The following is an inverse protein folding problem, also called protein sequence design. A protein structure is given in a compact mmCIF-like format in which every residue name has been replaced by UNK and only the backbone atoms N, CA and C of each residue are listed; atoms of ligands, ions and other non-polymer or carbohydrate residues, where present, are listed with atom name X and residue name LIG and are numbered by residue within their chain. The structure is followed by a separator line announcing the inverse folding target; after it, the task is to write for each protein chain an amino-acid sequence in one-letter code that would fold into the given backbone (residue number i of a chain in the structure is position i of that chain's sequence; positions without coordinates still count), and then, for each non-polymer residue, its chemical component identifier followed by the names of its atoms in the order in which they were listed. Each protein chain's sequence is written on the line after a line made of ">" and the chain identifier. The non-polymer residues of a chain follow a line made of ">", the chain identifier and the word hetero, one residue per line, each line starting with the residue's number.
data_IF_911738638230
#
_entry.id   IF_911738638230
#
_cell.length_a   1.000
_cell.length_b   1.000
_cell.length_c   1.000
_cell.angle_alpha   90.00
_cell.angle_beta   90.00
_cell.angle_gamma   90.00
#
_symmetry.space_group_name_H-M   'P 1'
#
loop_
_entity.id
_entity.type
_entity.pdbx_description
1 polymer ?
#
# COMPACT_ATOMS: atom_id res chain seq x y z
N UNK A 1 -3.88 12.12 -28.01
CA UNK A 1 -3.68 12.41 -26.49
C UNK A 1 -3.52 13.47 -25.79
N UNK A 2 -4.13 14.32 -25.19
CA UNK A 2 -3.50 15.80 -24.71
C UNK A 2 -2.98 15.55 -23.14
N UNK A 3 -1.60 14.99 -23.64
CA UNK A 3 -0.86 14.92 -22.26
C UNK A 3 0.10 15.69 -22.05
N UNK A 4 0.09 15.89 -20.70
CA UNK A 4 0.75 17.15 -20.16
C UNK A 4 2.40 16.42 -19.54
N UNK A 5 2.53 15.65 -19.06
CA UNK A 5 3.32 14.82 -18.49
C UNK A 5 3.11 13.81 -18.49
N UNK A 6 4.25 13.33 -18.20
CA UNK A 6 4.31 11.07 -18.58
C UNK A 6 5.26 10.91 -16.93
N UNK A 7 4.98 9.62 -16.65
CA UNK A 7 5.46 9.05 -15.50
C UNK A 7 6.37 7.80 -16.54
N UNK A 8 7.84 8.09 -16.06
CA UNK A 8 8.86 7.19 -17.04
C UNK A 8 9.13 5.90 -15.50
N UNK A 9 8.83 4.47 -16.02
CA UNK A 9 9.41 3.74 -14.83
C UNK A 9 9.85 2.05 -14.97
N UNK A 10 10.58 2.01 -14.23
CA UNK A 10 11.29 0.88 -14.14
C UNK A 10 10.63 -0.47 -13.76
N UNK A 11 10.40 -1.42 -14.64
CA UNK A 11 9.17 -2.74 -14.28
C UNK A 11 10.04 -3.42 -13.35
N UNK A 12 11.36 -3.14 -13.17
CA UNK A 12 12.10 -3.62 -12.33
C UNK A 12 11.82 -3.35 -10.82
N UNK A 13 11.56 -2.53 -10.72
CA UNK A 13 10.68 -1.64 -9.13
C UNK A 13 9.05 -2.00 -9.44
N UNK A 14 9.06 -3.44 -8.45
CA UNK A 14 7.44 -3.65 -8.05
C UNK A 14 6.77 -2.85 -7.28
N UNK A 15 7.72 -2.58 -6.35
CA UNK A 15 7.18 -2.02 -5.01
C UNK A 15 7.18 -0.42 -4.61
N UNK A 16 7.25 0.57 -5.14
CA UNK A 16 6.60 1.85 -5.00
C UNK A 16 5.28 1.91 -4.94
N UNK A 17 5.58 3.33 -3.65
CA UNK A 17 4.29 3.05 -2.89
C UNK A 17 3.32 4.56 -3.48
N UNK A 18 2.08 4.87 -2.96
CA UNK A 18 0.73 5.52 -3.60
C UNK A 18 1.13 6.86 -3.00
N UNK A 19 2.08 7.18 -1.59
CA UNK A 19 2.44 7.95 -1.36
C UNK A 19 3.70 8.49 -1.93
N UNK A 20 4.72 7.83 -2.44
CA UNK A 20 5.73 8.51 -3.96
C UNK A 20 5.21 9.10 -4.88
N UNK A 21 4.68 8.18 -5.39
CA UNK A 21 3.18 8.76 -6.80
C UNK A 21 2.60 10.29 -6.01
N UNK A 22 1.89 10.27 -5.26
CA UNK A 22 1.28 11.60 -4.80
C UNK A 22 2.54 12.62 -4.60
N UNK A 23 3.43 12.21 -4.06
CA UNK A 23 4.44 13.52 -3.69
C UNK A 23 4.90 13.86 -5.17
N UNK A 24 5.43 13.29 -6.06
CA UNK A 24 5.80 13.35 -7.97
C UNK A 24 4.78 13.77 -8.55
N UNK A 25 3.86 13.91 -8.04
CA UNK A 25 2.36 14.61 -8.86
C UNK A 25 2.36 15.53 -8.34
N UNK A 26 1.85 15.84 -7.18
CA UNK A 26 1.77 17.26 -6.65
C UNK A 26 2.84 18.26 -7.19
N UNK A 27 4.56 18.03 -7.30
CA UNK A 27 5.33 19.22 -8.07
C UNK A 27 5.52 18.69 -9.37
N UNK A 28 4.60 17.69 -10.29
CA UNK A 28 4.76 17.72 -11.76
C UNK A 28 4.54 18.90 -12.82
N UNK A 29 3.55 19.42 -11.94
CA UNK A 29 2.59 20.41 -12.91
C UNK A 29 3.93 21.21 -13.72
N UNK A 30 4.74 21.67 -12.94
CA UNK A 30 6.10 23.17 -13.60
C UNK A 30 6.69 22.40 -14.28
N UNK A 31 7.56 20.97 -13.38
CA UNK A 31 9.08 20.54 -12.91
C UNK A 31 9.03 19.30 -13.90
N UNK A 32 9.66 18.51 -13.87
CA UNK A 32 10.28 17.24 -13.92
C UNK A 32 10.87 16.70 -12.13
N UNK A 33 10.04 15.48 -12.10
CA UNK A 33 9.88 15.43 -10.55
C UNK A 33 11.21 13.94 -10.55
N UNK A 34 12.25 13.82 -9.40
CA UNK A 34 12.92 12.62 -9.56
C UNK A 34 13.07 12.28 -7.93
N UNK A 35 12.67 11.28 -7.75
CA UNK A 35 13.08 10.40 -6.77
C UNK A 35 14.46 10.29 -6.45
N UNK A 36 14.87 10.83 -5.32
CA UNK A 36 16.49 10.22 -4.74
C UNK A 36 16.78 9.55 -3.77
N UNK A 37 17.78 9.11 -3.60
CA UNK A 37 18.38 8.32 -2.56
C UNK A 37 19.31 8.57 -1.64
N UNK A 38 20.18 8.81 -1.22
CA UNK A 38 21.23 9.38 -0.49
C UNK A 38 22.02 8.23 -0.73
N UNK A 39 23.19 7.74 -0.64
CA UNK A 39 24.52 7.43 -1.36
C UNK A 39 24.95 6.48 0.88
N UNK A 40 24.83 5.74 1.04
CA UNK A 40 25.12 5.30 2.56
C UNK A 40 26.92 4.38 2.41
N UNK A 41 27.13 3.92 1.24
CA UNK A 41 28.61 3.14 1.29
C UNK A 41 29.71 4.52 0.56
N UNK A 42 30.81 4.02 1.47
CA UNK A 42 31.87 4.63 0.68
C UNK A 42 32.17 4.90 -0.54
N UNK A 43 32.36 5.84 -1.55
CA UNK A 43 32.28 5.63 -3.30
C UNK A 43 33.92 6.12 -3.37
N UNK A 44 34.64 5.43 -4.15
CA UNK A 44 35.34 5.24 -4.78
C UNK A 44 35.86 4.97 -6.44
N UNK A 45 36.51 5.62 -6.93
CA UNK A 45 36.42 6.50 -8.08
C UNK A 45 37.84 5.13 -8.74
N UNK A 46 37.78 4.56 -9.67
CA UNK A 46 38.86 3.01 -9.98
C UNK A 46 38.66 3.66 -11.33
N UNK A 47 40.07 2.85 -12.11
CA UNK A 47 40.86 2.72 -13.40
C UNK A 47 41.33 1.48 -13.46
N UNK A 48 41.03 0.20 -14.09
CA UNK A 48 41.37 -1.00 -14.66
C UNK A 48 42.40 -1.24 -12.76
N UNK A 49 40.86 -1.49 -11.91
CA UNK A 49 41.00 -2.22 -10.89
C UNK A 49 41.79 -1.26 -9.51
N UNK A 50 42.56 0.02 -9.94
CA UNK A 50 43.24 0.63 -9.16
C UNK A 50 42.60 1.53 -8.63
N UNK A 51 42.52 1.87 -7.21
CA UNK A 51 41.50 3.43 -6.52
C UNK A 51 42.04 4.57 -7.37
N UNK A 52 41.58 5.49 -7.97
CA UNK A 52 41.84 6.77 -8.28
C UNK A 52 41.43 8.26 -7.37
N UNK A 53 40.20 7.93 -6.67
CA UNK A 53 39.73 9.06 -5.83
C UNK A 53 39.13 8.61 -5.20
N UNK A 54 39.05 9.13 -3.73
CA UNK A 54 37.76 9.02 -2.53
C UNK A 54 37.13 10.39 -3.19
N UNK A 55 35.70 9.36 -3.18
CA UNK A 55 34.40 10.82 -3.35
C UNK A 55 33.91 11.27 -1.77
N UNK A 56 33.28 12.28 -1.56
CA UNK A 56 32.65 12.49 -0.24
C UNK A 56 30.73 11.93 -1.06
N UNK A 57 30.43 11.07 -0.17
CA UNK A 57 29.28 10.34 -0.98
C UNK A 57 28.52 11.60 -0.35
N UNK A 58 28.23 12.85 0.38
CA UNK A 58 27.26 13.75 0.68
C UNK A 58 27.07 14.42 -0.45
N UNK A 59 27.89 14.51 -1.27
CA UNK A 59 27.79 14.80 -3.24
C UNK A 59 27.21 13.91 -3.90
N UNK A 60 27.00 13.16 -3.63
CA UNK A 60 26.14 12.23 -5.20
C UNK A 60 24.83 11.73 -4.07
N UNK A 61 24.20 11.27 -5.35
CA UNK A 61 23.27 10.21 -4.52
C UNK A 61 22.40 9.57 -6.02
N UNK A 62 21.53 8.15 -5.82
CA UNK A 62 21.45 7.15 -6.63
C UNK A 62 19.98 7.86 -7.00
N UNK A 63 19.05 8.07 -8.13
CA UNK A 63 17.45 8.23 -9.18
C UNK A 63 17.09 7.19 -8.77
N UNK A 64 16.13 6.90 -8.49
CA UNK A 64 14.87 5.78 -8.42
C UNK A 64 13.95 6.55 -9.53
N UNK A 65 12.99 6.05 -10.07
CA UNK A 65 11.60 5.65 -10.58
C UNK A 65 10.74 5.32 -9.83
N UNK A 66 9.27 5.89 -9.82
CA UNK A 66 8.49 6.87 -11.19
C UNK A 66 9.40 8.12 -11.26
N UNK A 67 10.03 8.42 -12.59
CA UNK A 67 10.05 10.21 -12.92
C UNK A 67 9.46 10.81 -13.91
N UNK A 68 9.29 11.93 -13.56
CA UNK A 68 8.11 12.62 -14.00
C UNK A 68 8.74 13.73 -14.86
N UNK A 69 8.42 14.02 -16.32
CA UNK A 69 9.16 14.43 -17.46
C UNK A 69 7.31 15.71 -18.15
N UNK A 70 7.82 16.61 -18.34
CA UNK A 70 6.86 17.59 -19.54
C UNK A 70 6.39 16.04 -20.57
N UNK A 71 5.65 15.48 -20.86
CA UNK A 71 5.74 14.81 -22.53
C UNK A 71 6.17 14.97 -23.50
N UNK A 72 5.75 16.55 -23.88
CA UNK A 72 6.55 16.85 -25.37
C UNK A 72 7.79 17.00 -25.11
N UNK A 73 8.42 17.65 -24.29
CA UNK A 73 9.78 17.90 -24.00
C UNK A 73 11.05 16.18 -23.86
N UNK A 74 10.22 15.71 -23.17
CA UNK A 74 11.12 14.32 -23.17
C UNK A 74 10.65 13.13 -24.06
N UNK A 75 9.61 13.36 -24.65
CA UNK A 75 9.76 12.60 -26.20
C UNK A 75 10.17 12.99 -27.24
N UNK A 76 10.64 14.41 -27.32
CA UNK A 76 11.65 15.66 -28.41
C UNK A 76 12.99 14.90 -28.07
N UNK A 77 13.49 15.02 -26.99
CA UNK A 77 14.72 14.34 -26.91
C UNK A 77 15.10 12.98 -26.76
N UNK A 78 13.88 12.04 -26.80
CA UNK A 78 14.13 10.67 -27.28
C UNK A 78 14.30 10.22 -28.67
N UNK A 79 13.67 11.51 -29.52
CA UNK A 79 13.84 11.30 -30.78
C UNK A 79 14.85 11.85 -30.98
N UNK A 80 15.52 12.83 -30.60
CA UNK A 80 16.46 13.57 -31.70
C UNK A 80 18.03 12.62 -30.95
N UNK A 81 18.20 11.83 -30.13
CA UNK A 81 19.18 11.22 -29.59
C UNK A 81 20.14 9.94 -30.96
N UNK A 82 20.94 10.07 -31.33
CA UNK A 82 21.59 9.35 -31.80
C UNK A 82 22.70 8.65 -30.57
N UNK A 83 22.45 7.71 -30.25
CA UNK A 83 22.79 6.55 -29.53
C UNK A 83 24.22 7.34 -28.04
N UNK A 84 23.54 7.63 -27.04
CA UNK A 84 24.33 7.79 -25.97
C UNK A 84 24.01 7.27 -24.95
N UNK A 85 24.30 6.48 -24.41
CA UNK A 85 24.79 5.65 -23.24
C UNK A 85 24.08 6.07 -22.22
N UNK A 86 23.10 6.36 -21.49
CA UNK A 86 22.62 7.01 -20.49
C UNK A 86 21.61 6.42 -19.78
N UNK A 87 21.99 6.44 -18.36
CA UNK A 87 21.77 5.55 -17.15
C UNK A 87 20.09 5.81 -16.75
N UNK A 88 19.36 6.94 -17.19
CA UNK A 88 18.30 6.94 -17.05
C UNK A 88 17.75 8.48 -17.76
N UNK A 89 16.41 8.71 -17.75
CA UNK A 89 15.82 9.38 -18.50
C UNK A 89 16.34 10.86 -18.08
N UNK A 90 16.43 11.54 -16.77
CA UNK A 90 17.20 12.64 -16.50
C UNK A 90 18.49 13.04 -16.90
N UNK A 91 18.45 12.01 -17.23
CA UNK A 91 20.54 12.25 -18.21
C UNK A 91 20.16 12.50 -19.30
N UNK A 92 18.50 12.73 -19.83
CA UNK A 92 18.80 13.44 -21.51
C UNK A 92 18.10 15.07 -21.70
N UNK A 93 18.06 14.97 -20.01
CA UNK A 93 17.82 16.50 -20.05
C UNK A 93 18.94 18.06 -20.50
N UNK A 94 18.67 18.80 -20.83
CA UNK A 94 20.17 19.49 -21.20
C UNK A 94 20.18 20.73 -20.13
N UNK A 95 18.97 20.97 -19.35
CA UNK A 95 18.77 21.88 -18.11
C UNK A 95 18.35 21.37 -16.88
N UNK A 96 18.84 21.25 -15.98
CA UNK A 96 18.43 21.06 -14.60
C UNK A 96 17.60 22.03 -13.89
N UNK A 97 17.11 22.96 -14.24
CA UNK A 97 17.13 24.47 -13.22
C UNK A 97 15.23 24.25 -13.12
N UNK A 98 14.59 22.99 -13.80
CA UNK A 98 13.44 22.86 -13.39
C UNK A 98 12.46 21.65 -13.33
N UNK A 99 14.30 20.94 -12.94
CA UNK A 99 14.42 19.55 -11.49
C UNK A 99 14.08 19.15 -10.50
N UNK A 100 12.97 18.78 -9.89
CA UNK A 100 12.84 18.96 -8.63
C UNK A 100 12.75 17.24 -7.86
N UNK A 101 13.40 17.47 -7.14
CA UNK A 101 14.35 16.19 -5.99
C UNK A 101 12.54 16.10 -5.20
N UNK A 102 12.62 14.66 -4.81
CA UNK A 102 11.54 14.00 -3.71
C UNK A 102 12.83 13.03 -2.79
N UNK A 103 12.26 13.27 -1.69
CA UNK A 103 13.00 11.61 -1.41
C UNK A 103 12.41 10.30 -1.63
N UNK A 104 13.44 9.08 -2.12
CA UNK A 104 13.22 8.19 -2.68
C UNK A 104 12.23 6.89 -1.67
N UNK A 105 12.17 5.92 -1.85
CA UNK A 105 11.76 4.71 -0.90
C UNK A 105 13.08 3.58 -0.44
N UNK A 106 13.41 3.09 0.18
CA UNK A 106 13.79 2.23 0.35
C UNK A 106 13.29 0.65 0.20
N UNK A 107 11.94 0.85 -0.17
CA UNK A 107 11.00 -0.67 -0.20
C UNK A 107 10.88 -0.30 -2.14
N UNK A 108 11.46 0.69 -2.58
CA UNK A 108 11.63 0.74 -4.53
C UNK A 108 12.75 0.88 -4.89
N UNK A 109 13.29 -0.32 -4.18
CA UNK A 109 14.55 -1.39 -5.02
C UNK A 109 14.28 -1.41 -6.51
N UNK A 110 15.34 -1.87 -6.73
CA UNK A 110 15.22 -2.32 -8.23
C UNK A 110 15.66 -3.72 -8.14
N UNK A 111 15.00 -4.74 -8.70
CA UNK A 111 15.25 -6.47 -9.03
C UNK A 111 16.53 -6.81 -10.17
N UNK A 112 17.55 -6.59 -9.80
CA UNK A 112 18.58 -7.00 -10.55
C UNK A 112 19.05 -8.41 -10.56
N UNK A 113 18.79 -8.80 -8.93
CA UNK A 113 19.58 -10.21 -8.90
C UNK A 113 18.25 -11.18 -8.29
N UNK A 114 18.57 -12.49 -8.04
CA UNK A 114 17.74 -13.19 -7.38
C UNK A 114 17.97 -12.78 -5.77
N UNK A 115 19.07 -12.23 -4.96
CA UNK A 115 18.78 -12.09 -3.86
C UNK A 115 17.82 -10.24 -3.63
N UNK A 116 17.74 -9.75 -4.77
CA UNK A 116 16.20 -8.76 -4.50
C UNK A 116 15.75 -9.10 -4.78
N UNK A 117 15.07 -10.19 -5.32
CA UNK A 117 14.17 -11.24 -5.36
C UNK A 117 13.54 -11.61 -4.06
N UNK A 118 14.12 -12.02 -3.34
CA UNK A 118 14.02 -12.62 -2.13
C UNK A 118 13.96 -11.53 -0.99
N UNK A 119 14.46 -10.58 -1.30
CA UNK A 119 14.13 -9.80 -0.62
C UNK A 119 12.58 -8.98 -0.25
N UNK A 120 12.40 -8.49 -1.67
CA UNK A 120 11.18 -8.31 -2.40
C UNK A 120 10.16 -9.16 -1.82
N UNK A 121 10.11 -10.54 -1.68
CA UNK A 121 9.13 -11.48 -1.21
C UNK A 121 9.16 -11.76 0.16
N UNK A 122 10.37 -11.03 1.00
CA UNK A 122 10.20 -10.30 2.67
C UNK A 122 9.53 -9.44 2.51
N UNK A 123 9.68 -8.11 1.83
CA UNK A 123 8.74 -7.39 1.72
C UNK A 123 7.39 -7.84 1.41
N UNK A 124 6.49 -8.53 0.51
CA UNK A 124 5.58 -8.98 0.17
C UNK A 124 5.26 -10.17 1.25
N UNK A 125 5.87 -10.32 2.28
CA UNK A 125 5.36 -11.92 3.04
C UNK A 125 4.40 -10.96 4.15
N UNK A 126 3.16 -11.05 3.96
CA UNK A 126 1.86 -10.61 4.37
C UNK A 126 1.69 -11.32 5.44
N UNK A 127 1.73 -11.45 6.73
CA UNK A 127 1.76 -12.75 7.72
C UNK A 127 0.01 -12.83 7.57
N UNK A 128 0.25 -14.33 7.27
CA UNK A 128 -1.24 -14.50 7.36
C UNK A 128 -1.38 -14.59 8.59
N UNK A 129 -2.59 -14.59 8.92
CA UNK A 129 -3.30 -15.09 10.15
C UNK A 129 -4.85 -15.30 9.89
N UNK A 130 -4.62 -16.33 11.12
CA UNK A 130 -6.29 -17.05 11.08
C UNK A 130 -6.87 -17.69 12.51
N UNK A 131 -8.12 -17.18 12.77
CA UNK A 131 -8.75 -17.04 13.47
C UNK A 131 -9.99 -17.49 13.38
N UNK A 132 -10.59 -18.07 14.95
CA UNK A 132 -11.73 -18.97 15.11
C UNK A 132 -13.01 -18.03 15.71
N UNK A 133 -13.88 -18.10 15.35
CA UNK A 133 -15.54 -17.60 15.87
C UNK A 133 -16.04 -18.39 16.28
N UNK A 134 -16.90 -18.23 17.21
CA UNK A 134 -17.77 -19.23 17.39
C UNK A 134 -18.97 -18.53 18.44
N UNK A 135 -20.51 -18.39 17.83
CA UNK A 135 -21.30 -18.22 18.66
C UNK A 135 -22.53 -18.69 18.54
N UNK A 136 -23.58 -18.37 20.03
CA UNK A 136 -24.89 -19.64 20.29
C UNK A 136 -25.41 -19.03 20.31
N UNK A 137 -26.66 -18.78 20.08
CA UNK A 137 -28.49 -18.17 20.35
C UNK A 137 -29.05 -18.73 20.72
N UNK A 138 -29.71 -18.74 21.62
CA UNK A 138 -31.16 -19.13 22.06
C UNK A 138 -32.25 -18.74 20.85
N UNK A 139 -33.21 -19.69 20.33
CA UNK A 139 -34.33 -19.48 19.80
C UNK A 139 -35.83 -19.08 20.40
N UNK A 140 -35.68 -17.95 19.99
CA UNK A 140 -37.57 -17.69 20.99
C UNK A 140 -38.53 -17.15 19.91
N UNK A 141 -39.44 -16.97 20.13
CA UNK A 141 -40.63 -16.60 19.53
C UNK A 141 -40.71 -15.44 19.23
N UNK A 142 -41.00 -14.57 18.41
CA UNK A 142 -41.79 -13.44 18.33
C UNK A 142 -40.67 -12.54 17.92
N UNK A 143 -39.40 -13.26 17.30
CA UNK A 143 -37.87 -12.68 17.14
C UNK A 143 -38.11 -12.95 15.35
N UNK A 144 -37.27 -12.10 14.76
CA UNK A 144 -36.99 -12.85 13.68
C UNK A 144 -35.40 -13.43 13.28
N UNK A 145 -35.56 -14.02 12.44
CA UNK A 145 -34.06 -14.92 12.40
C UNK A 145 -33.37 -14.28 11.47
N UNK A 146 -32.25 -14.09 11.48
CA UNK A 146 -31.24 -13.62 10.59
C UNK A 146 -30.12 -14.21 10.82
N UNK A 147 -29.29 -14.92 9.79
CA UNK A 147 -28.32 -15.94 9.48
C UNK A 147 -27.40 -15.36 8.20
N UNK A 148 -26.51 -14.98 8.37
CA UNK A 148 -25.28 -14.39 7.59
C UNK A 148 -25.99 -13.32 6.71
N UNK A 149 -26.58 -12.32 7.44
CA UNK A 149 -27.05 -11.27 7.32
C UNK A 149 -28.46 -11.09 6.01
N UNK A 150 -28.78 -12.41 5.88
CA UNK A 150 -30.46 -12.87 5.47
C UNK A 150 -31.29 -13.07 6.14
N UNK A 151 -32.43 -12.42 5.80
CA UNK A 151 -33.71 -12.64 6.66
C UNK A 151 -34.47 -14.24 6.36
N UNK A 152 -34.40 -14.88 7.69
CA UNK A 152 -34.83 -16.39 7.17
C UNK A 152 -36.12 -16.40 7.41
N UNK A 153 -37.49 -17.02 6.87
CA UNK A 153 -38.52 -17.15 7.50
C UNK A 153 -38.71 -17.95 8.36
N UNK A 154 -38.86 -17.64 9.20
CA UNK A 154 -39.38 -18.85 10.52
C UNK A 154 -39.63 -18.59 11.53
N UNK A 155 -40.66 -19.54 12.16
CA UNK A 155 -41.82 -18.63 13.42
C UNK A 155 -40.71 -18.52 14.88
N UNK A 156 -39.71 -18.92 14.50
CA UNK A 156 -38.44 -18.84 15.71
C UNK A 156 -37.39 -18.02 15.06
N UNK A 157 -36.99 -16.95 16.08
CA UNK A 157 -35.68 -16.10 15.74
C UNK A 157 -34.65 -15.94 17.01
N UNK A 158 -33.50 -15.43 16.67
CA UNK A 158 -31.97 -15.76 17.65
C UNK A 158 -32.27 -14.05 19.06
N UNK A 159 -32.17 -15.28 19.71
CA UNK A 159 -32.49 -13.89 20.82
C UNK A 159 -30.66 -13.29 21.05
N UNK A 160 -30.77 -12.17 20.83
CA UNK A 160 -29.35 -10.99 21.16
C UNK A 160 -30.18 -9.90 21.07
N UNK A 161 -28.85 -9.08 21.30
CA UNK A 161 -28.84 -7.55 21.69
C UNK A 161 -29.10 -6.76 20.09
N UNK A 162 -28.28 -7.25 19.04
CA UNK A 162 -28.31 -7.13 18.21
C UNK A 162 -29.74 -7.47 16.78
N UNK A 163 -29.52 -8.10 15.98
CA UNK A 163 -30.69 -8.71 15.23
C UNK A 163 -29.95 -10.44 15.58
N UNK A 164 -29.30 -10.48 16.60
CA UNK A 164 -29.43 -11.73 17.30
C UNK A 164 -28.32 -12.71 15.82
N UNK A 165 -27.82 -12.35 14.73
CA UNK A 165 -27.34 -13.01 13.83
C UNK A 165 -26.20 -13.52 14.13
N UNK A 166 -25.95 -15.15 14.60
CA UNK A 166 -24.93 -15.82 15.23
C UNK A 166 -23.82 -16.65 14.06
N UNK A 167 -23.99 -16.39 12.99
CA UNK A 167 -22.72 -16.85 11.74
C UNK A 167 -22.23 -15.22 11.56
N UNK A 168 -22.66 -14.06 11.23
CA UNK A 168 -22.18 -12.76 11.37
C UNK A 168 -20.81 -12.23 12.57
N UNK A 169 -22.21 -12.84 14.34
CA UNK A 169 -20.93 -12.29 15.15
C UNK A 169 -20.17 -14.06 15.45
N UNK A 170 -19.79 -14.83 14.85
CA UNK A 170 -19.07 -15.60 14.33
C UNK A 170 -17.70 -15.50 13.70
N UNK A 171 -18.19 -14.77 12.38
CA UNK A 171 -17.02 -14.41 11.94
C UNK A 171 -16.74 -12.82 12.24
N UNK A 172 -17.09 -12.38 13.00
CA UNK A 172 -16.50 -10.82 14.10
C UNK A 172 -15.71 -11.63 14.70
N UNK A 173 -16.13 -12.45 15.40
CA UNK A 173 -14.98 -12.90 16.49
C UNK A 173 -14.24 -13.49 15.91
N UNK A 174 -13.71 -14.50 14.75
CA UNK A 174 -12.83 -15.10 13.80
C UNK A 174 -11.83 -13.67 13.64
N UNK A 175 -13.00 -12.64 13.06
CA UNK A 175 -11.48 -11.57 12.31
C UNK A 175 -11.04 -10.60 13.58
N UNK A 176 -11.65 -10.60 15.15
CA UNK A 176 -10.78 -9.92 15.46
C UNK A 176 -9.83 -10.43 16.20
N UNK A 177 -10.47 -11.96 16.27
CA UNK A 177 -9.20 -13.09 17.19
C UNK A 177 -8.08 -13.43 16.19
N UNK A 178 -8.24 -13.08 15.17
CA UNK A 178 -7.15 -13.27 14.20
C UNK A 178 -6.17 -11.75 14.31
N UNK A 179 -6.81 -11.14 14.70
CA UNK A 179 -6.35 -9.74 14.68
C UNK A 179 -5.72 -9.17 16.16
N UNK A 180 -6.16 -10.11 17.03
CA UNK A 180 -5.33 -9.97 18.16
C UNK A 180 -6.24 -8.75 18.97
N UNK A 181 -7.32 -8.37 18.24
CA UNK A 181 -8.63 -7.17 19.07
C UNK A 181 -9.69 -7.75 19.96
N UNK A 182 -9.78 -8.71 20.54
CA UNK A 182 -10.74 -8.88 21.78
C UNK A 182 -11.75 -9.84 20.76
N UNK A 183 -13.28 -9.34 21.31
CA UNK A 183 -14.33 -10.32 20.71
C UNK A 183 -15.21 -8.93 20.63
N UNK A 184 -16.34 -9.12 19.65
CA UNK A 184 -17.68 -8.73 20.00
C UNK A 184 -18.37 -7.70 20.57
N UNK A 185 -18.27 -8.66 22.12
CA UNK A 185 -18.55 -7.96 23.59
C UNK A 185 -17.76 -6.79 23.67
N UNK A 186 -16.32 -7.10 23.80
CA UNK A 186 -15.60 -5.93 23.69
C UNK A 186 -15.69 -4.56 22.74
N UNK A 187 -15.56 -5.00 21.51
CA UNK A 187 -16.55 -3.67 20.22
C UNK A 187 -17.34 -3.51 20.81
N UNK A 188 -18.65 -3.73 20.92
CA UNK A 188 -19.79 -3.22 20.67
C UNK A 188 -20.86 -3.95 22.19
N UNK A 189 -20.62 -3.61 23.19
CA UNK A 189 -20.98 -4.06 24.40
C UNK A 189 -22.19 -3.63 24.11
N UNK A 190 -23.22 -4.74 24.73
CA UNK A 190 -24.37 -4.74 25.21
C UNK A 190 -24.74 -3.56 26.19
N UNK A 191 -24.30 -3.19 27.29
CA UNK A 191 -24.52 -1.90 27.76
C UNK A 191 -24.52 -1.11 26.69
N UNK A 192 -24.54 -0.57 25.47
CA UNK A 192 -24.93 0.46 25.15
C UNK A 192 -26.27 0.72 24.23
N UNK A 193 -26.62 1.51 24.37
CA UNK A 193 -28.18 1.60 23.84
C UNK A 193 -28.16 1.64 22.14
N UNK A 194 -26.95 2.26 21.94
CA UNK A 194 -26.56 2.39 20.24
C UNK A 194 -26.87 1.18 19.64
N UNK A 195 -26.18 0.43 20.11
CA UNK A 195 -26.23 -1.40 19.22
C UNK A 195 -27.60 -2.06 19.76
N UNK A 196 -28.58 -1.56 20.27
CA UNK A 196 -29.88 -2.39 20.47
C UNK A 196 -30.58 -2.64 19.36
N UNK A 197 -30.78 -3.62 19.38
CA UNK A 197 -31.69 -3.85 17.40
C UNK A 197 -30.76 -3.82 17.06
N UNK A 198 -29.18 -3.48 16.36
CA UNK A 198 -28.63 -3.12 15.17
C UNK A 198 -28.65 -4.08 14.29
N UNK A 199 -28.17 -4.13 13.23
CA UNK A 199 -28.13 -5.28 12.10
C UNK A 199 -26.69 -5.64 12.19
N UNK A 200 -26.14 -6.78 12.66
CA UNK A 200 -24.92 -7.41 12.23
C UNK A 200 -24.22 -7.18 10.97
N UNK A 201 -24.50 -6.95 9.83
CA UNK A 201 -24.04 -6.26 8.82
C UNK A 201 -23.23 -4.99 8.98
N UNK A 202 -24.09 -3.94 9.66
CA UNK A 202 -23.29 -2.90 10.39
C UNK A 202 -22.12 -2.99 10.85
N UNK A 203 -22.22 -3.87 12.46
CA UNK A 203 -21.21 -4.60 12.83
C UNK A 203 -20.08 -4.71 12.17
N UNK A 204 -20.29 -5.83 11.28
CA UNK A 204 -19.00 -6.61 10.36
C UNK A 204 -18.55 -5.51 9.67
N UNK A 205 -19.12 -4.78 9.43
CA UNK A 205 -18.84 -3.29 8.28
C UNK A 205 -17.77 -2.40 8.76
N UNK A 206 -18.23 -2.17 10.42
CA UNK A 206 -17.31 -1.09 11.46
C UNK A 206 -16.13 -2.35 11.74
N UNK A 207 -16.07 -3.47 11.94
CA UNK A 207 -14.63 -4.43 12.23
C UNK A 207 -13.82 -4.45 10.84
N UNK A 208 -14.62 -4.24 9.47
CA UNK A 208 -14.11 -4.39 8.32
C UNK A 208 -13.21 -3.25 7.84
N UNK A 209 -13.69 -2.21 7.96
CA UNK A 209 -13.30 -0.84 8.29
C UNK A 209 -11.84 -0.54 8.95
N UNK A 210 -11.86 -1.12 10.34
CA UNK A 210 -11.55 -0.75 11.71
C UNK A 210 -9.86 -1.47 11.62
N UNK A 211 -10.25 -2.79 10.64
CA UNK A 211 -8.83 -4.08 10.23
C UNK A 211 -8.05 -3.14 8.75
N UNK A 212 -8.86 -2.86 7.95
CA UNK A 212 -8.57 -2.62 6.64
C UNK A 212 -7.49 -1.10 7.33
N UNK A 213 -7.88 0.10 8.24
CA UNK A 213 -7.19 1.10 8.70
C UNK A 213 -6.06 0.75 9.41
N UNK A 214 -5.56 -0.44 10.04
CA UNK A 214 -4.54 -0.95 10.57
C UNK A 214 -3.48 -2.18 9.31
N UNK A 215 -3.91 -1.57 8.03
CA UNK A 215 -3.35 -2.58 7.08
C UNK A 215 -3.94 -4.17 6.78
N UNK A 216 -4.84 -4.03 7.69
CA UNK A 216 -5.24 -5.99 7.33
C UNK A 216 -5.96 -6.34 5.93
N UNK A 217 -5.78 -6.87 5.66
CA UNK A 217 -6.39 -7.84 4.17
C UNK A 217 -7.47 -8.83 4.49
N UNK A 218 -8.26 -9.04 4.48
CA UNK A 218 -9.33 -10.08 4.39
C UNK A 218 -9.83 -10.50 2.64
#
# INVERSE_FOLDING_TARGET
>A
INCKNVLIHDAARPNFSIKLIKKILKLSRKNSVIPKMPIQDALKETLNKTILLNHSRDDFFYTQTPQSFNFKEILNLHKRRKYLYKDDDLSLLQSLKKVKFVDGEKSNFKITNNEDLLMLKNFMNTKTKTGIGFDIHRLVQKRKLYLGGLRIKSKLGTLGHSDGDPVLHAIIDSILGACAMGDIGNMFSDKKKAFKNIRSTILLKRVLNKIKLKGYII
#
